data_IF_973265852426
#
_entry.id   IF_973265852426
#
_cell.length_a   1.000
_cell.length_b   1.000
_cell.length_c   1.000
_cell.angle_alpha   90.00
_cell.angle_beta   90.00
_cell.angle_gamma   90.00
#
_symmetry.space_group_name_H-M   'P 1'
#
loop_
_entity.id
_entity.type
_entity.pdbx_description
1 polymer ?
#
# COMPACT_ATOMS: atom_id res chain seq x y z
N UNK A 1 12.04 15.92 -9.88
CA UNK A 1 12.40 14.91 -8.97
C UNK A 1 12.55 13.83 -9.48
N UNK A 2 13.87 12.72 -9.35
CA UNK A 2 14.18 11.52 -9.88
C UNK A 2 12.89 10.51 -8.93
N UNK A 3 12.66 9.66 -10.59
CA UNK A 3 11.80 8.30 -10.12
C UNK A 3 11.90 7.01 -10.83
N UNK A 4 11.27 6.16 -10.53
CA UNK A 4 11.03 4.86 -11.08
C UNK A 4 9.65 4.12 -10.91
N UNK A 5 9.11 3.51 -12.03
CA UNK A 5 8.12 2.49 -11.97
C UNK A 5 8.74 1.05 -11.18
N UNK A 6 7.96 0.28 -10.17
CA UNK A 6 8.29 -1.02 -10.26
C UNK A 6 7.57 -1.64 -10.93
N UNK A 7 7.85 -2.73 -11.54
CA UNK A 7 6.94 -3.28 -12.52
C UNK A 7 6.70 -4.97 -11.89
N UNK A 8 7.67 -5.43 -10.15
CA UNK A 8 7.78 -6.27 -9.95
C UNK A 8 6.51 -6.11 -8.45
N UNK A 9 5.62 -5.03 -8.17
CA UNK A 9 4.67 -4.92 -7.11
C UNK A 9 3.11 -5.15 -7.20
N UNK A 10 2.20 -5.35 -6.63
CA UNK A 10 0.82 -5.65 -6.39
C UNK A 10 0.37 -4.41 -5.43
N UNK A 11 -0.76 -4.23 -5.97
CA UNK A 11 -1.38 -3.81 -4.85
C UNK A 11 -2.77 -4.50 -4.27
N UNK A 12 -2.71 -4.45 -3.42
CA UNK A 12 -4.49 -5.37 -2.71
C UNK A 12 -5.00 -4.18 -1.75
N UNK A 13 -6.17 -3.91 -2.46
CA UNK A 13 -7.36 -3.21 -1.34
C UNK A 13 -8.15 -4.03 -0.78
N UNK A 14 -7.90 -3.81 0.54
CA UNK A 14 -9.17 -4.32 1.76
C UNK A 14 -9.74 -2.97 2.19
N UNK A 15 -11.35 -2.98 1.94
CA UNK A 15 -12.08 -2.14 2.33
C UNK A 15 -13.61 -2.63 2.79
N UNK A 16 -14.18 -1.89 3.67
CA UNK A 16 -15.55 -2.69 4.47
C UNK A 16 -15.42 -1.64 5.80
N UNK A 17 -16.87 -2.01 6.56
CA UNK A 17 -16.61 -1.34 8.03
C UNK A 17 -15.62 -1.85 8.74
N UNK A 18 -15.09 -3.60 8.62
CA UNK A 18 -14.66 -4.52 9.88
C UNK A 18 -13.36 -4.44 8.86
N UNK A 19 -12.90 -3.54 7.68
CA UNK A 19 -11.41 -3.40 7.28
C UNK A 19 -10.38 -3.59 8.63
N UNK A 20 -10.59 -2.23 8.91
CA UNK A 20 -9.28 -1.64 10.49
C UNK A 20 -9.43 -2.47 11.55
N UNK A 21 -10.32 -2.83 12.17
CA UNK A 21 -10.78 -4.12 12.97
C UNK A 21 -10.02 -5.60 12.25
N UNK A 22 -10.03 -5.51 11.42
CA UNK A 22 -9.75 -7.27 10.81
C UNK A 22 -7.88 -7.29 10.70
N UNK A 23 -7.64 -6.30 9.69
CA UNK A 23 -6.43 -6.09 9.31
C UNK A 23 -5.25 -5.52 10.62
N UNK A 24 -5.72 -4.87 11.91
CA UNK A 24 -5.36 -4.87 13.06
C UNK A 24 -5.22 -5.88 14.14
N UNK A 25 -5.69 -7.03 14.04
CA UNK A 25 -5.68 -8.33 14.55
C UNK A 25 -4.64 -9.50 13.98
N UNK A 26 -4.18 -9.05 12.67
CA UNK A 26 -3.55 -10.26 11.42
C UNK A 26 -2.21 -9.78 11.11
N UNK A 27 -1.50 -8.30 11.41
CA UNK A 27 -0.91 -7.52 10.62
C UNK A 27 -0.38 -6.87 11.82
N UNK A 28 1.13 -7.37 11.49
CA UNK A 28 2.42 -6.24 12.70
C UNK A 28 2.19 -4.86 12.91
N UNK A 29 1.36 -3.93 11.59
CA UNK A 29 1.75 -2.82 11.91
C UNK A 29 0.10 -2.13 12.31
N UNK A 30 0.42 -1.01 13.21
CA UNK A 30 -0.64 -0.39 14.25
C UNK A 30 -0.91 0.72 13.38
N UNK A 31 -2.61 0.29 12.89
CA UNK A 31 -3.34 0.72 11.72
C UNK A 31 -3.83 2.07 12.44
N UNK A 32 -4.02 2.07 13.99
CA UNK A 32 -4.21 3.37 15.07
C UNK A 32 -3.60 4.70 14.61
N UNK A 33 -2.63 4.78 14.25
CA UNK A 33 -1.59 5.47 14.43
C UNK A 33 -0.90 5.98 13.10
N UNK A 34 -1.78 4.98 12.33
CA UNK A 34 -1.32 5.51 10.70
C UNK A 34 -2.22 6.66 10.17
N UNK A 35 -1.30 7.76 9.38
CA UNK A 35 -2.14 8.54 9.09
C UNK A 35 -2.17 8.93 7.90
N UNK A 36 -3.16 9.46 7.67
CA UNK A 36 -3.45 10.08 5.98
C UNK A 36 -2.60 10.23 4.95
N UNK A 37 -2.28 9.68 4.15
CA UNK A 37 -0.65 10.17 3.13
C UNK A 37 0.66 9.79 3.29
N UNK A 38 0.45 8.39 4.39
CA UNK A 38 1.69 7.77 4.72
C UNK A 38 1.36 6.17 4.25
N UNK A 39 2.57 5.89 3.83
CA UNK A 39 3.09 4.51 3.98
C UNK A 39 4.00 4.04 4.73
N UNK A 40 2.99 2.97 5.31
CA UNK A 40 4.28 2.16 6.29
C UNK A 40 4.41 0.89 6.38
N UNK A 41 5.56 0.19 6.58
CA UNK A 41 5.98 -0.94 6.55
C UNK A 41 4.81 -1.88 7.36
N UNK A 42 4.69 -3.15 7.24
CA UNK A 42 4.40 -3.74 7.76
C UNK A 42 4.34 -5.71 7.53
N UNK A 43 4.14 -6.47 7.99
CA UNK A 43 4.28 -7.89 7.45
C UNK A 43 2.69 -8.87 8.33
N UNK A 44 2.57 -9.83 7.92
CA UNK A 44 1.50 -10.69 8.09
C UNK A 44 2.49 -12.23 8.74
N UNK A 45 2.10 -12.65 10.09
CA UNK A 45 3.06 -13.68 10.00
C UNK A 45 2.75 -15.22 10.55
N UNK A 46 3.20 -15.87 10.20
CA UNK A 46 2.89 -17.47 11.06
C UNK A 46 2.33 -17.29 12.30
N UNK A 47 2.06 -18.38 12.84
CA UNK A 47 1.69 -18.53 14.66
C UNK A 47 3.21 -19.02 15.01
N UNK A 48 4.06 -19.03 14.40
CA UNK A 48 5.53 -19.10 15.03
C UNK A 48 5.91 -17.52 14.95
N UNK A 49 5.71 -17.18 14.57
CA UNK A 49 6.23 -15.10 14.29
C UNK A 49 6.89 -15.35 13.20
N UNK A 50 7.21 -16.36 12.46
CA UNK A 50 8.07 -15.73 10.97
C UNK A 50 7.30 -15.14 9.67
N UNK A 51 8.19 -14.06 9.46
CA UNK A 51 7.36 -13.13 8.02
C UNK A 51 6.56 -14.31 6.97
N UNK A 52 5.77 -14.21 6.78
CA UNK A 52 5.09 -14.90 5.53
C UNK A 52 4.60 -13.77 4.54
N UNK A 53 4.46 -12.61 4.17
CA UNK A 53 4.39 -11.54 3.86
C UNK A 53 4.86 -10.58 4.37
N UNK A 54 5.77 -9.53 3.52
CA UNK A 54 5.98 -7.98 4.22
C UNK A 54 5.65 -7.30 2.74
N UNK A 55 4.76 -6.11 3.17
CA UNK A 55 3.98 -5.37 2.39
C UNK A 55 4.71 -3.57 2.99
N UNK A 56 3.97 -2.46 2.47
CA UNK A 56 3.83 -1.27 2.77
C UNK A 56 2.26 -0.99 2.85
N UNK A 57 1.72 -0.70 3.80
CA UNK A 57 0.40 -0.59 3.83
C UNK A 57 -0.07 1.21 4.00
N UNK A 58 -1.03 1.15 3.56
CA UNK A 58 -1.33 2.90 3.55
C UNK A 58 -3.25 2.93 3.46
N UNK A 59 -4.04 3.80 4.17
CA UNK A 59 -5.26 4.35 4.25
C UNK A 59 -5.39 4.62 2.73
N UNK A 60 -6.84 4.00 2.33
CA UNK A 60 -7.42 4.56 0.96
C UNK A 60 -8.97 4.62 1.24
N UNK A 61 -9.34 6.37 1.44
CA UNK A 61 -10.25 6.37 1.89
C UNK A 61 -10.37 6.44 3.43
N UNK A 62 -11.98 6.38 3.80
CA UNK A 62 -12.13 6.16 5.74
C UNK A 62 -12.20 5.01 5.90
N UNK A 63 -12.58 3.92 5.00
CA UNK A 63 -12.69 2.47 5.64
C UNK A 63 -12.18 1.62 4.69
N UNK A 64 -10.84 2.50 4.07
CA UNK A 64 -9.92 1.29 2.96
C UNK A 64 -8.78 1.62 3.56
N UNK A 65 -7.85 0.70 2.35
CA UNK A 65 -6.95 0.10 2.60
C UNK A 65 -5.80 -0.21 1.84
N UNK A 66 -4.49 -0.01 1.42
CA UNK A 66 -4.00 -0.31 0.04
C UNK A 66 -2.52 -1.17 0.91
N UNK A 67 -2.19 -2.62 0.56
CA UNK A 67 -1.59 -3.19 0.93
C UNK A 67 -0.50 -3.01 -0.76
N UNK A 68 0.61 -2.29 -0.67
CA UNK A 68 1.97 -2.92 -1.91
C UNK A 68 2.91 -3.67 -1.23
N UNK A 69 2.69 -4.69 -2.08
CA UNK A 69 3.54 -6.03 -2.01
C UNK A 69 4.22 -6.92 -3.17
N UNK A 70 4.85 -7.35 -3.17
CA UNK A 70 5.84 -8.34 -4.06
C UNK A 70 4.74 -8.80 -5.34
N UNK A 71 4.20 -8.55 -6.33
CA UNK A 71 3.71 -9.38 -7.43
C UNK A 71 3.46 -10.99 -7.20
N UNK A 72 4.82 -11.58 -6.99
CA UNK A 72 4.87 -13.22 -7.21
C UNK A 72 4.10 -13.74 -5.61
N UNK A 73 3.88 -12.66 -4.84
CA UNK A 73 3.49 -13.02 -3.40
C UNK A 73 2.31 -12.93 -3.24
N UNK A 74 1.81 -11.65 -4.59
CA UNK A 74 -0.18 -11.12 -3.75
C UNK A 74 -1.04 -12.31 -3.72
N UNK A 75 -0.92 -13.15 -4.92
CA UNK A 75 -2.19 -14.31 -5.11
C UNK A 75 -2.08 -15.32 -3.68
N UNK A 76 -1.04 -15.41 -3.22
CA UNK A 76 -1.04 -16.10 -1.76
C UNK A 76 -1.33 -15.23 -0.73
N UNK A 77 -1.01 -14.26 -0.54
CA UNK A 77 -1.06 -13.42 0.09
C UNK A 77 -2.65 -12.81 0.56
N UNK A 78 -3.60 -12.50 -0.66
CA UNK A 78 -5.30 -12.66 -0.77
C UNK A 78 -5.50 -13.73 -0.06
N UNK A 79 -5.53 -15.07 -0.78
CA UNK A 79 -5.58 -16.23 0.08
C UNK A 79 -5.51 -16.25 1.59
N UNK A 80 -4.34 -16.00 1.64
CA UNK A 80 -4.40 -15.57 3.27
C UNK A 80 -5.58 -14.45 4.21
N UNK A 81 -5.50 -13.69 3.47
CA UNK A 81 -6.53 -12.55 4.20
C UNK A 81 -7.46 -13.07 3.92
N UNK A 82 -8.09 -13.70 2.71
CA UNK A 82 -9.14 -14.24 2.81
C UNK A 82 -9.82 -15.21 4.14
N UNK A 83 -8.70 -16.05 3.89
CA UNK A 83 -8.61 -17.19 4.83
C UNK A 83 -8.71 -16.59 6.46
N UNK A 84 -8.24 -15.76 6.90
CA UNK A 84 -8.41 -15.17 8.43
C UNK A 84 -9.80 -14.06 8.14
N UNK A 85 -10.21 -13.40 7.34
CA UNK A 85 -11.49 -12.44 7.13
C UNK A 85 -12.67 -13.31 7.71
N UNK A 86 -12.45 -14.29 7.90
CA UNK A 86 -13.46 -15.35 8.58
C UNK A 86 -15.37 -14.65 8.06
N UNK A 87 -15.88 -14.06 9.25
CA UNK A 87 -17.26 -13.23 9.20
C UNK A 87 -17.08 -11.56 8.95
N UNK A 88 -16.27 -11.03 8.78
CA UNK A 88 -15.30 -9.44 8.55
C UNK A 88 -16.14 -9.11 7.05
N UNK A 89 -17.27 -7.93 7.57
CA UNK A 89 -17.00 -7.64 6.70
C UNK A 89 -16.16 -6.39 5.47
N UNK A 90 -14.98 -6.98 5.36
CA UNK A 90 -13.95 -6.75 4.33
C UNK A 90 -13.94 -6.80 3.26
N UNK A 91 -14.14 -6.65 2.18
CA UNK A 91 -13.85 -6.77 0.97
C UNK A 91 -12.24 -6.94 0.53
N UNK A 92 -11.62 -7.73 -0.42
CA UNK A 92 -10.47 -7.79 -0.18
C UNK A 92 -10.42 -8.25 -1.74
N UNK A 93 -9.25 -7.54 -2.31
CA UNK A 93 -9.29 -7.77 -3.81
C UNK A 93 -7.87 -7.04 -4.40
N UNK A 94 -7.08 -8.47 -5.19
CA UNK A 94 -5.71 -7.83 -6.06
C UNK A 94 -6.45 -6.53 -7.03
N UNK A 95 -5.52 -5.92 -7.07
CA UNK A 95 -5.78 -4.67 -8.19
C UNK A 95 -5.05 -5.08 -9.33
N UNK A 96 -5.47 -4.74 -10.53
CA UNK A 96 -5.36 -5.34 -11.37
C UNK A 96 -4.33 -4.06 -12.50
N UNK A 97 -3.76 -4.19 -13.36
CA UNK A 97 -3.03 -2.91 -14.22
C UNK A 97 -2.57 -1.78 -13.21
N UNK A 98 -1.63 -1.84 -12.01
CA UNK A 98 -1.24 -1.21 -11.19
C UNK A 98 -0.18 -0.41 -11.20
N UNK A 99 0.38 0.46 -11.78
CA UNK A 99 1.33 0.76 -11.62
C UNK A 99 2.08 1.46 -10.46
N UNK A 100 2.99 1.04 -10.06
CA UNK A 100 3.51 1.48 -8.90
C UNK A 100 4.65 2.65 -9.20
N UNK A 101 4.54 3.67 -8.73
CA UNK A 101 5.62 4.42 -9.23
C UNK A 101 6.43 5.08 -7.59
N UNK A 102 7.65 4.87 -7.48
CA UNK A 102 8.07 5.64 -6.38
C UNK A 102 9.08 6.77 -7.34
N UNK A 103 8.96 8.07 -6.00
CA UNK A 103 9.71 9.17 -7.08
C UNK A 103 11.03 9.83 -4.81
N UNK A 104 12.24 10.17 -5.74
CA UNK A 104 12.63 10.48 -4.58
C UNK A 104 13.37 11.99 -4.73
N UNK A 105 13.83 12.50 -3.60
CA UNK A 105 14.55 13.67 -3.51
C UNK A 105 14.00 14.90 -2.70
N UNK A 106 14.49 16.03 -2.77
CA UNK A 106 14.15 17.05 -1.77
C UNK A 106 13.13 18.48 -2.65
N UNK A 107 13.52 18.26 -3.84
CA UNK A 107 13.36 19.78 -4.44
C UNK A 107 11.98 19.86 -4.78
N UNK A 108 11.23 20.58 -3.45
CA UNK A 108 9.92 20.85 -3.42
C UNK A 108 9.48 21.52 -4.45
N UNK A 109 8.98 21.32 -5.00
CA UNK A 109 7.69 21.54 -5.70
C UNK A 109 6.41 20.67 -5.61
N UNK A 110 5.28 20.24 -4.91
CA UNK A 110 4.34 19.64 -5.36
C UNK A 110 3.41 20.24 -6.00
N UNK A 111 3.49 19.69 -7.46
CA UNK A 111 2.41 20.45 -8.20
C UNK A 111 1.25 19.61 -7.51
N UNK A 112 0.35 20.67 -7.23
CA UNK A 112 -0.57 20.11 -6.81
C UNK A 112 -1.59 19.17 -6.87
N UNK A 113 -1.43 18.63 -8.19
CA UNK A 113 -2.34 17.59 -8.65
C UNK A 113 -2.33 16.05 -8.51
N UNK A 114 -1.46 15.48 -8.03
CA UNK A 114 -1.11 14.02 -7.45
C UNK A 114 -1.74 13.85 -6.40
N UNK A 115 -2.88 14.03 -6.04
CA UNK A 115 -3.17 13.96 -4.33
C UNK A 115 -3.04 12.21 -3.33
N UNK A 116 -2.73 11.68 -4.63
CA UNK A 116 -2.30 9.77 -4.52
C UNK A 116 -0.92 9.81 -3.94
N UNK A 117 -0.09 10.37 -3.88
CA UNK A 117 1.38 10.21 -3.26
C UNK A 117 1.59 10.08 -1.92
N UNK A 118 2.27 9.02 -1.24
CA UNK A 118 1.97 8.95 -0.21
C UNK A 118 3.54 8.91 0.62
N UNK A 119 3.96 9.22 1.97
CA UNK A 119 5.55 9.42 2.23
C UNK A 119 5.74 7.73 2.19
N UNK A 120 6.95 7.01 1.71
CA UNK A 120 7.26 6.09 2.23
C UNK A 120 7.76 5.75 3.59
N UNK A 121 7.03 5.53 4.23
CA UNK A 121 8.33 5.69 6.13
C UNK A 121 9.47 5.11 6.77
N UNK A 122 9.86 4.13 5.47
CA UNK A 122 10.89 3.41 5.76
C UNK A 122 12.07 4.36 5.25
N UNK A 123 12.13 5.64 4.92
CA UNK A 123 12.98 6.61 4.48
C UNK A 123 13.45 7.25 5.78
N UNK A 124 14.27 7.57 6.82
CA UNK A 124 13.62 8.75 8.06
C UNK A 124 14.53 9.76 6.99
N UNK A 125 15.65 9.75 6.37
CA UNK A 125 16.46 11.07 5.86
C UNK A 125 16.18 11.23 4.70
N UNK A 126 15.11 10.50 4.15
CA UNK A 126 14.94 11.04 2.57
C UNK A 126 13.51 10.94 1.93
N UNK A 127 13.61 12.07 1.39
CA UNK A 127 11.95 12.51 1.07
C UNK A 127 11.54 10.85 -0.40
N UNK A 128 11.15 10.16 0.40
CA UNK A 128 10.79 9.10 -0.70
C UNK A 128 8.87 8.49 -0.77
N UNK A 129 8.97 8.83 -2.26
CA UNK A 129 7.15 8.95 -1.96
C UNK A 129 6.51 8.06 -3.25
N UNK A 130 5.88 7.24 -2.77
CA UNK A 130 4.83 6.51 -3.66
C UNK A 130 3.35 6.86 -4.29
N UNK A 131 3.09 6.29 -5.31
CA UNK A 131 1.75 6.87 -5.82
C UNK A 131 1.34 5.13 -6.71
N UNK A 132 0.17 5.26 -6.01
CA UNK A 132 0.00 4.30 -7.25
C UNK A 132 -1.51 4.51 -7.98
N UNK A 133 -1.30 4.33 -9.61
CA UNK A 133 -2.27 4.56 -10.14
C UNK A 133 -2.32 3.50 -11.69
N UNK A 134 -3.27 4.05 -12.71
CA UNK A 134 -3.67 3.14 -13.85
C UNK A 134 -2.68 4.40 -14.71
N UNK A 135 -2.24 3.94 -15.56
CA UNK A 135 -0.99 4.28 -16.64
C UNK A 135 -0.87 5.69 -16.83
N UNK A 136 0.30 6.40 -16.26
CA UNK A 136 0.45 8.01 -16.55
C UNK A 136 0.27 8.51 -18.03
N UNK A 137 -0.83 9.02 -17.59
CA UNK A 137 -0.91 10.08 -18.92
C UNK A 137 0.42 10.48 -19.09
N UNK A 138 1.05 10.45 -20.41
CA UNK A 138 1.82 11.76 -21.20
C UNK A 138 1.88 12.62 -20.47
N UNK A 139 2.84 13.09 -20.23
CA UNK A 139 2.80 14.48 -19.94
C UNK A 139 3.38 15.25 -21.49
N UNK A 140 2.19 15.51 -22.04
CA UNK A 140 2.12 16.53 -22.92
C UNK A 140 2.67 17.69 -22.78
N UNK A 141 3.47 18.18 -23.48
CA UNK A 141 4.01 19.85 -23.30
C UNK A 141 3.86 20.16 -24.74
N UNK A 142 3.25 21.24 -25.18
CA UNK A 142 3.60 21.28 -26.47
C UNK A 142 5.10 21.89 -27.48
#
# INVERSE_FOLDING_TARGET
MPFTQLNDRALISVSGPDAEHFLQNILTTDLETLPHGDAKPGALLSPQGKILFDFLISRAGDNGFGLDCRADTADDFVRRLMLYRLRAKAEIAKQDQVVVTVAWGDDSTPSSSDSTALADTRFRDAAVRRAYGGEAKDGGDP
#
